data_IF_173516439755
#
_entry.id   IF_173516439755
#
_cell.length_a   1.000
_cell.length_b   1.000
_cell.length_c   1.000
_cell.angle_alpha   90.00
_cell.angle_beta   90.00
_cell.angle_gamma   90.00
#
_symmetry.space_group_name_H-M   'P 1'
#
loop_
_entity.id
_entity.type
_entity.pdbx_description
1 polymer ?
#
# COMPACT_ATOMS: atom_id res chain seq x y z
N UNK A 1 -0.03 17.07 9.52
CA UNK A 1 -0.63 15.90 10.24
C UNK A 1 0.12 15.89 11.29
N UNK A 2 -0.84 15.08 12.39
CA UNK A 2 -0.15 14.67 13.33
C UNK A 2 0.95 13.12 12.96
N UNK A 3 2.32 13.41 13.74
CA UNK A 3 3.22 12.40 13.08
C UNK A 3 2.72 10.53 13.15
N UNK A 4 1.82 10.66 14.57
CA UNK A 4 1.54 9.43 14.96
C UNK A 4 0.13 8.69 13.85
N UNK A 5 -0.55 9.50 13.20
CA UNK A 5 -1.76 9.56 12.28
C UNK A 5 -0.78 9.35 11.00
N UNK A 6 0.16 9.57 10.83
CA UNK A 6 0.23 9.69 9.44
C UNK A 6 1.46 8.08 9.67
N UNK A 7 1.89 7.54 10.81
CA UNK A 7 2.61 6.33 10.66
C UNK A 7 1.14 5.51 10.80
N UNK A 8 0.04 5.68 11.55
CA UNK A 8 -0.86 4.68 11.33
C UNK A 8 -1.42 4.60 9.45
N UNK A 9 -1.26 5.66 8.99
CA UNK A 9 -1.94 5.64 7.69
C UNK A 9 -0.71 4.88 6.74
N UNK A 10 0.31 5.00 7.01
CA UNK A 10 1.20 4.08 6.39
C UNK A 10 1.37 2.75 6.54
N UNK A 11 1.40 2.13 8.24
CA UNK A 11 0.94 0.60 8.07
C UNK A 11 -0.06 0.33 7.85
N UNK A 12 -1.11 1.05 7.57
CA UNK A 12 -2.53 0.23 7.14
C UNK A 12 -2.41 -0.02 5.95
N UNK A 13 -1.39 0.65 4.78
CA UNK A 13 -1.25 0.80 3.46
C UNK A 13 -0.19 -0.35 3.32
N UNK A 14 0.68 -0.56 4.10
CA UNK A 14 1.98 -1.52 4.28
C UNK A 14 0.77 -3.42 3.85
N UNK A 15 0.49 -2.74 4.89
CA UNK A 15 -0.67 -4.75 5.44
C UNK A 15 -2.04 -4.48 4.06
N UNK A 16 -2.24 -3.49 3.91
CA UNK A 16 -3.23 -3.88 2.40
C UNK A 16 -2.09 -4.52 0.97
N UNK A 17 -0.82 -3.60 0.98
CA UNK A 17 0.12 -4.31 0.12
C UNK A 17 0.49 -5.61 0.27
N UNK A 18 0.53 -5.72 1.59
CA UNK A 18 1.23 -7.43 1.66
C UNK A 18 0.32 -8.19 1.54
N UNK A 19 -0.98 -7.93 1.63
CA UNK A 19 -2.46 -9.23 1.53
C UNK A 19 -2.70 -8.88 0.35
N UNK A 20 -2.96 -7.92 -0.71
CA UNK A 20 -2.17 -7.75 -2.26
C UNK A 20 -1.59 -8.87 -2.96
N UNK A 21 -0.42 -9.23 -2.15
CA UNK A 21 1.09 -9.46 -2.68
C UNK A 21 0.31 -10.84 -2.81
N UNK A 22 0.05 -11.51 -1.34
CA UNK A 22 0.17 -12.53 -1.03
C UNK A 22 -1.55 -12.99 -1.49
N UNK A 23 -2.04 -12.55 -2.11
CA UNK A 23 -3.41 -12.98 -3.08
C UNK A 23 -2.47 -13.33 -4.69
N UNK A 24 -1.30 -12.48 -5.29
CA UNK A 24 -1.21 -12.81 -6.53
C UNK A 24 0.12 -13.97 -6.33
N UNK A 25 0.23 -14.15 -5.04
CA UNK A 25 1.51 -15.48 -5.36
C UNK A 25 0.50 -16.69 -5.21
N UNK A 26 -0.35 -16.43 -4.68
CA UNK A 26 -1.72 -17.63 -4.84
C UNK A 26 -2.23 -17.51 -6.24
N UNK A 27 -2.56 -16.46 -7.05
CA UNK A 27 -3.35 -16.36 -8.36
C UNK A 27 -2.44 -15.47 -8.95
N UNK A 28 -1.76 -15.39 -9.69
CA UNK A 28 -0.82 -14.34 -10.23
C UNK A 28 -1.73 -13.56 -11.50
N UNK A 29 -2.92 -14.13 -12.12
CA UNK A 29 -3.88 -13.64 -13.15
C UNK A 29 -4.65 -13.03 -12.21
N UNK A 30 -4.91 -12.87 -11.16
CA UNK A 30 -5.95 -12.28 -10.56
C UNK A 30 -5.87 -10.44 -10.14
N UNK A 31 -6.61 -10.10 -11.71
CA UNK A 31 -6.62 -8.50 -12.13
C UNK A 31 -6.93 -7.94 -10.93
N UNK A 32 -7.99 -8.06 -9.50
CA UNK A 32 -8.43 -7.19 -9.20
C UNK A 32 -7.35 -7.44 -8.00
N UNK A 33 -6.53 -8.54 -7.52
CA UNK A 33 -5.31 -8.54 -6.74
C UNK A 33 -4.13 -7.37 -7.28
N UNK A 34 -3.91 -7.61 -8.82
CA UNK A 34 -3.26 -6.78 -8.95
C UNK A 34 -3.71 -5.06 -8.89
N UNK A 35 -4.36 -4.91 -9.04
CA UNK A 35 -5.21 -3.26 -9.22
C UNK A 35 -4.94 -2.81 -7.78
N UNK A 36 -5.38 -3.58 -6.87
CA UNK A 36 -5.44 -3.25 -5.15
C UNK A 36 -3.67 -3.27 -4.91
N UNK A 37 -2.92 -4.35 -5.38
CA UNK A 37 -1.45 -3.67 -4.92
C UNK A 37 -0.80 -2.48 -5.43
N UNK A 38 -1.27 -2.33 -7.40
CA UNK A 38 -0.29 -0.69 -7.55
C UNK A 38 -1.86 0.42 -6.40
N UNK A 39 -2.63 0.59 -6.77
CA UNK A 39 -3.57 1.62 -5.84
C UNK A 39 -2.51 1.96 -4.49
N UNK A 40 -2.09 0.25 -3.47
CA UNK A 40 -1.44 0.83 -2.31
C UNK A 40 -0.15 1.24 -2.55
N UNK A 41 0.92 0.66 -3.70
CA UNK A 41 1.83 0.81 -3.78
C UNK A 41 1.92 2.58 -4.19
N UNK A 42 0.49 3.52 -5.28
CA UNK A 42 1.04 4.32 -5.40
C UNK A 42 0.48 5.81 -4.42
N UNK A 43 -0.87 5.10 -3.43
CA UNK A 43 -0.84 5.60 -2.04
C UNK A 43 -0.08 5.56 -1.02
N UNK A 44 0.78 5.08 -0.71
CA UNK A 44 2.51 4.69 -0.06
C UNK A 44 3.19 5.76 -0.90
N UNK A 45 3.84 5.79 -2.18
CA UNK A 45 4.77 6.51 -2.81
C UNK A 45 4.02 8.28 -2.27
N UNK A 46 2.46 8.65 -2.28
CA UNK A 46 2.47 9.94 -1.97
C UNK A 46 2.51 10.22 -0.45
N UNK A 47 2.41 9.30 0.39
CA UNK A 47 2.41 9.66 1.81
C UNK A 47 3.92 9.92 1.67
N UNK A 48 4.83 9.31 1.18
CA UNK A 48 6.15 9.05 1.43
C UNK A 48 7.15 10.78 0.92
N UNK A 49 6.40 10.55 -0.15
CA UNK A 49 6.79 11.90 -0.98
C UNK A 49 6.02 13.29 0.25
N UNK A 50 5.20 12.84 0.57
CA UNK A 50 4.72 14.18 1.43
C UNK A 50 5.77 14.24 2.95
N UNK A 51 6.19 13.47 3.06
CA UNK A 51 7.43 13.34 4.04
C UNK A 51 8.50 13.33 3.86
N UNK A 52 8.97 13.69 2.12
CA UNK A 52 10.27 14.30 2.04
C UNK A 52 11.01 15.77 2.70
N UNK A 53 11.80 15.77 2.86
CA UNK A 53 11.99 17.24 3.50
C UNK A 53 12.54 18.20 2.54
#
# INVERSE_FOLDING_TARGET
MNPSTESAAIEQVQEQLTSSFIALCGDPDDTAAAARADGALHTLDVLLATDAP
#
